data_IF_191287425511
#
_entry.id   IF_191287425511
#
_cell.length_a   1.000
_cell.length_b   1.000
_cell.length_c   1.000
_cell.angle_alpha   90.00
_cell.angle_beta   90.00
_cell.angle_gamma   90.00
#
_symmetry.space_group_name_H-M   'P 1'
#
loop_
_entity.id
_entity.type
_entity.pdbx_description
1 polymer ?
#
# COMPACT_ATOMS: atom_id res chain seq x y z
N UNK A 1 15.90 2.76 2.74
CA UNK A 1 14.43 1.67 2.04
C UNK A 1 14.88 0.31 2.28
N UNK A 2 13.72 -0.25 2.74
CA UNK A 2 14.10 -1.19 3.17
C UNK A 2 12.92 -2.24 2.99
N UNK A 3 12.64 -3.39 2.25
CA UNK A 3 11.64 -4.23 1.75
C UNK A 3 11.67 -5.63 2.19
N UNK A 4 10.89 -5.97 2.73
CA UNK A 4 10.46 -7.43 2.81
C UNK A 4 9.80 -8.20 2.20
N UNK A 5 9.88 -9.16 1.47
CA UNK A 5 8.95 -10.10 0.61
C UNK A 5 8.33 -11.67 1.50
N UNK A 6 6.86 -11.29 1.49
CA UNK A 6 6.80 -13.32 2.23
C UNK A 6 5.82 -13.87 1.61
N UNK A 7 6.21 -15.05 1.18
CA UNK A 7 5.24 -15.75 0.04
C UNK A 7 4.51 -16.69 0.87
N UNK A 8 3.39 -16.42 0.81
CA UNK A 8 2.39 -17.64 1.61
C UNK A 8 1.46 -18.75 0.73
N UNK A 9 1.56 -19.98 1.25
CA UNK A 9 0.46 -20.90 -0.09
C UNK A 9 0.75 -20.51 -0.87
N UNK A 10 1.64 -20.18 -1.33
CA UNK A 10 2.84 -20.11 -3.11
C UNK A 10 4.04 -20.06 -3.18
N UNK A 11 4.89 -20.73 -4.32
CA UNK A 11 5.93 -20.86 -4.55
C UNK A 11 6.85 -19.16 -4.47
N UNK A 12 7.56 -19.17 -4.45
CA UNK A 12 8.02 -17.89 -4.53
C UNK A 12 9.06 -17.80 -5.70
N UNK A 13 8.89 -16.69 -6.62
CA UNK A 13 9.36 -17.18 -8.13
C UNK A 13 10.52 -15.54 -7.59
N UNK A 14 11.50 -15.74 -8.48
CA UNK A 14 12.21 -14.05 -8.75
C UNK A 14 11.77 -13.39 -9.39
N UNK A 15 11.30 -13.48 -10.52
CA UNK A 15 10.19 -12.70 -11.29
C UNK A 15 9.39 -11.98 -10.49
N UNK A 16 8.21 -12.48 -9.52
CA UNK A 16 7.57 -11.76 -8.97
C UNK A 16 8.12 -11.04 -7.59
N UNK A 17 9.09 -11.68 -7.08
CA UNK A 17 9.98 -10.89 -6.01
C UNK A 17 9.95 -9.37 -6.59
N UNK A 18 11.16 -9.92 -7.99
CA UNK A 18 11.41 -8.47 -8.44
C UNK A 18 10.32 -7.49 -8.72
N UNK A 19 9.02 -7.77 -9.43
CA UNK A 19 8.22 -6.82 -9.50
C UNK A 19 7.33 -6.48 -8.68
N UNK A 20 7.43 -7.22 -7.36
CA UNK A 20 7.22 -6.28 -6.17
C UNK A 20 7.83 -5.22 -5.48
N UNK A 21 9.30 -5.35 -5.75
CA UNK A 21 10.40 -5.24 -4.87
C UNK A 21 10.66 -3.46 -5.40
N UNK A 22 10.30 -3.70 -7.20
CA UNK A 22 10.19 -2.32 -7.67
C UNK A 22 9.43 -1.78 -7.71
N UNK A 23 7.97 -2.56 -7.62
CA UNK A 23 6.63 -1.61 -7.63
C UNK A 23 6.49 -0.79 -5.95
N UNK A 24 6.93 -1.50 -4.64
CA UNK A 24 6.83 -0.86 -3.82
C UNK A 24 8.31 0.34 -3.53
N UNK A 25 9.08 0.31 -3.86
CA UNK A 25 10.37 0.51 -4.27
C UNK A 25 9.84 2.26 -4.62
N UNK A 26 9.50 2.39 -5.56
CA UNK A 26 8.77 3.27 -6.25
C UNK A 26 7.43 4.20 -5.34
N UNK A 27 7.28 3.99 -4.14
CA UNK A 27 6.50 4.71 -3.36
C UNK A 27 7.33 5.89 -2.46
N UNK A 28 8.72 5.46 -2.23
CA UNK A 28 10.09 6.42 -1.83
C UNK A 28 9.47 7.48 -2.03
N UNK A 29 9.54 7.86 -3.22
CA UNK A 29 9.46 9.32 -4.12
C UNK A 29 8.23 9.93 -3.46
N UNK A 30 7.07 9.64 -3.22
CA UNK A 30 6.51 10.22 -1.95
C UNK A 30 6.41 10.23 -0.37
N UNK A 31 7.38 9.61 -0.06
CA UNK A 31 7.49 9.86 1.19
C UNK A 31 9.04 10.98 1.66
N UNK A 32 8.48 11.42 2.50
CA UNK A 32 10.14 12.16 3.01
C UNK A 32 10.93 11.58 4.15
N UNK A 33 10.85 10.48 4.59
CA UNK A 33 11.90 9.72 5.40
C UNK A 33 12.40 8.17 4.91
N UNK A 34 13.00 7.32 4.66
CA UNK A 34 13.46 6.02 4.55
C UNK A 34 12.51 5.58 4.76
N UNK A 35 11.65 4.69 3.66
CA UNK A 35 10.77 3.60 3.87
C UNK A 35 11.35 2.23 4.45
N UNK A 36 9.96 1.72 5.65
CA UNK A 36 10.35 -0.19 5.39
C UNK A 36 8.80 -0.41 5.17
N UNK A 37 8.93 -1.29 4.08
CA UNK A 37 8.39 -1.85 3.38
C UNK A 37 7.92 -3.42 3.55
N UNK A 38 7.00 -3.84 3.73
CA UNK A 38 6.45 -5.17 4.16
C UNK A 38 5.38 -6.14 3.11
N UNK A 39 5.90 -6.73 2.07
CA UNK A 39 4.42 -7.74 1.56
C UNK A 39 4.40 -8.73 1.43
N UNK A 40 3.38 -8.93 1.61
CA UNK A 40 2.70 -10.52 1.58
C UNK A 40 2.06 -10.85 0.52
N UNK A 41 2.59 -11.78 0.11
CA UNK A 41 1.91 -12.83 -1.16
C UNK A 41 1.49 -13.98 -0.56
N UNK A 42 0.00 -14.06 -1.29
CA UNK A 42 -0.23 -15.61 -0.69
C UNK A 42 -1.59 -15.84 -2.21
N UNK A 43 -1.60 -17.36 -2.48
CA UNK A 43 -2.57 -17.74 -3.31
C UNK A 43 -3.17 -18.45 -2.55
N UNK A 44 -4.56 -18.50 -2.85
CA UNK A 44 -5.38 -19.64 -2.14
C UNK A 44 -6.91 -20.01 -3.00
N UNK A 45 -6.81 -20.56 -3.85
CA UNK A 45 -7.89 -21.23 -4.74
C UNK A 45 -8.08 -20.09 -5.64
N UNK A 46 -6.89 -20.06 -6.73
CA UNK A 46 -6.86 -19.18 -7.90
C UNK A 46 -6.99 -17.79 -7.27
N UNK A 47 -7.48 -17.71 -5.94
CA UNK A 47 -7.32 -16.27 -5.45
C UNK A 47 -6.06 -15.52 -4.98
N UNK A 48 -5.63 -14.51 -5.81
CA UNK A 48 -3.96 -13.76 -5.46
C UNK A 48 -4.38 -13.10 -4.86
N UNK A 49 -3.80 -12.90 -3.12
CA UNK A 49 -4.09 -11.42 -2.38
C UNK A 49 -2.15 -11.21 -2.42
N UNK A 50 -2.18 -9.63 -2.02
CA UNK A 50 -1.18 -8.83 -2.37
C UNK A 50 -1.73 -7.86 -1.17
N UNK A 51 -0.98 -8.12 0.15
CA UNK A 51 -0.87 -6.91 1.16
C UNK A 51 0.68 -5.73 1.42
N UNK A 52 0.24 -4.83 1.65
CA UNK A 52 1.46 -4.08 1.55
C UNK A 52 0.97 -2.97 2.46
N UNK A 53 2.31 -2.91 3.64
CA UNK A 53 2.45 -2.61 5.14
C UNK A 53 4.01 -1.33 4.55
N UNK A 54 3.78 -0.33 4.99
CA UNK A 54 4.66 0.58 4.79
C UNK A 54 4.84 1.59 5.72
N UNK A 55 6.38 2.01 6.44
CA UNK A 55 6.41 2.92 7.69
C UNK A 55 7.46 4.08 6.91
N UNK A 56 7.11 4.99 7.06
CA UNK A 56 8.70 5.88 7.09
C UNK A 56 8.06 7.31 8.13
N UNK A 57 9.06 6.76 9.11
CA UNK A 57 8.89 7.67 10.25
C UNK A 57 7.81 7.64 11.06
N UNK A 58 7.01 8.91 11.22
CA UNK A 58 5.65 8.51 12.04
C UNK A 58 4.38 8.07 11.11
N UNK A 59 4.86 8.26 9.52
CA UNK A 59 3.61 7.60 8.86
C UNK A 59 3.36 6.42 8.45
N UNK A 60 2.49 5.39 8.30
CA UNK A 60 1.90 3.89 8.24
C UNK A 60 0.83 4.38 7.17
N UNK A 61 1.03 3.10 6.37
CA UNK A 61 0.26 2.79 5.20
C UNK A 61 -0.20 1.67 4.99
N UNK A 62 -1.80 0.91 4.94
CA UNK A 62 -1.64 -0.37 4.76
C UNK A 62 -2.73 -0.82 4.06
N UNK A 63 -2.35 -1.51 3.08
CA UNK A 63 -3.68 -1.77 2.01
C UNK A 63 -3.77 -3.67 1.50
N UNK A 64 -4.39 -4.43 0.98
CA UNK A 64 -4.96 -5.40 0.46
C UNK A 64 -5.52 -5.40 -1.08
N UNK A 65 -4.94 -6.05 -1.60
CA UNK A 65 -5.77 -6.61 -3.24
C UNK A 65 -6.02 -7.84 -3.09
N UNK A 66 -6.86 -8.18 -3.56
CA UNK A 66 -7.24 -9.58 -4.36
C UNK A 66 -7.38 -9.49 -5.93
N UNK A 67 -7.17 -11.10 -6.57
CA UNK A 67 -7.58 -11.16 -7.88
C UNK A 67 -7.14 -12.11 -8.42
N UNK A 68 -7.71 -12.62 -9.62
CA UNK A 68 -7.40 -13.54 -10.05
C UNK A 68 -5.59 -14.03 -11.29
N UNK A 69 -5.09 -12.52 -10.72
CA UNK A 69 -3.83 -12.69 -11.42
C UNK A 69 -2.73 -11.70 -10.08
N UNK A 70 -1.75 -12.48 -9.76
CA UNK A 70 -1.05 -11.44 -8.88
C UNK A 70 -0.05 -10.77 -9.29
N UNK A 71 -0.15 -10.06 -10.67
CA UNK A 71 0.67 -8.97 -10.79
C UNK A 71 -0.78 -7.92 -10.83
N UNK A 72 -1.80 -8.09 -11.25
CA UNK A 72 -2.84 -7.36 -10.89
C UNK A 72 -2.96 -6.94 -9.74
N UNK A 73 -2.77 -7.92 -8.84
CA UNK A 73 -3.33 -7.28 -7.17
C UNK A 73 -2.17 -6.55 -6.67
N UNK A 74 -0.53 -6.95 -7.20
CA UNK A 74 -0.23 -6.06 -6.91
C UNK A 74 0.04 -4.69 -6.96
N UNK A 75 -0.13 -4.51 -8.27
CA UNK A 75 -0.28 -3.04 -8.97
C UNK A 75 -1.31 -2.31 -8.30
N UNK A 76 -2.36 -3.03 -7.81
CA UNK A 76 -3.61 -2.65 -7.37
C UNK A 76 -3.49 -1.95 -5.91
N UNK A 77 -2.83 -3.16 -5.49
CA UNK A 77 -2.40 -2.75 -3.74
C UNK A 77 -0.81 -1.90 -3.68
N UNK A 78 -0.57 -0.86 -4.98
CA UNK A 78 0.26 -0.15 -5.00
C UNK A 78 -0.10 1.27 -4.82
N UNK A 79 -1.31 1.12 -6.18
CA UNK A 79 -2.13 2.47 -6.35
C UNK A 79 -2.85 2.59 -5.67
N UNK A 80 -3.49 1.95 -4.20
CA UNK A 80 -4.07 1.98 -3.28
C UNK A 80 -3.31 2.85 -2.00
N UNK A 81 -1.79 2.36 -2.01
CA UNK A 81 -0.94 2.92 -0.78
C UNK A 81 -0.63 4.69 -1.61
N UNK A 82 -0.17 4.35 -3.05
CA UNK A 82 -0.15 5.26 -3.29
C UNK A 82 -1.35 6.53 -2.90
N UNK A 83 -2.84 6.14 -3.10
CA UNK A 83 -3.46 7.45 -3.14
C UNK A 83 -3.67 7.51 -1.24
N UNK A 84 -3.10 6.70 -0.80
CA UNK A 84 -3.64 6.77 1.08
C UNK A 84 -2.47 7.36 1.02
N UNK A 85 -1.30 7.84 0.85
CA UNK A 85 -0.40 8.75 0.56
C UNK A 85 -0.40 9.80 0.60
N UNK A 86 -1.20 10.16 -1.20
CA UNK A 86 -1.33 11.51 -1.30
C UNK A 86 -2.83 12.08 -0.66
N UNK A 87 -3.62 11.73 -0.45
CA UNK A 87 -4.75 11.96 0.42
C UNK A 87 -4.66 12.11 2.12
N UNK A 88 -3.87 11.52 2.52
CA UNK A 88 -2.97 12.22 3.73
C UNK A 88 -2.36 13.26 3.90
N UNK A 89 -1.19 13.70 2.54
CA UNK A 89 -0.54 14.51 2.41
C UNK A 89 -1.37 16.14 2.19
N UNK A 90 -2.73 15.49 1.41
CA UNK A 90 -3.64 16.79 0.55
C UNK A 90 -4.58 17.14 2.40
N UNK A 91 -4.47 16.16 3.05
CA UNK A 91 -5.64 16.44 3.92
C UNK A 91 -4.64 17.46 5.08
N UNK A 92 -3.35 17.17 5.42
CA UNK A 92 -2.52 17.70 6.13
C UNK A 92 -2.64 19.14 5.43
N UNK A 93 -2.56 19.53 4.57
CA UNK A 93 -2.47 20.63 3.46
C UNK A 93 -3.83 21.59 3.94
N UNK A 94 -5.03 20.96 3.77
CA UNK A 94 -6.29 21.31 4.01
C UNK A 94 -6.17 21.58 5.53
N UNK A 95 -5.78 21.10 6.31
CA UNK A 95 -6.18 21.54 7.78
C UNK A 95 -5.31 22.75 8.13
N UNK A 96 -4.35 22.93 7.68
CA UNK A 96 -3.65 24.34 7.48
C UNK A 96 -4.72 25.38 7.37
N UNK A 97 -5.66 25.20 6.97
CA UNK A 97 -6.68 26.28 6.15
C UNK A 97 -7.71 26.42 7.35
N UNK A 98 -7.93 25.31 8.14
CA UNK A 98 -8.56 25.38 9.29
C UNK A 98 -9.80 24.86 9.01
N UNK A 99 -9.91 24.01 8.43
CA UNK A 99 -10.94 23.02 7.87
C UNK A 99 -10.75 22.01 9.00
N UNK A 100 -11.00 21.61 9.54
CA UNK A 100 -10.75 20.52 9.83
C UNK A 100 -11.44 19.80 9.47
N UNK A 101 -12.45 19.89 9.37
CA UNK A 101 -13.58 18.94 9.39
C UNK A 101 -13.69 18.27 8.47
N UNK A 102 -13.20 18.00 8.23
CA UNK A 102 -13.41 16.97 7.27
C UNK A 102 -12.57 16.25 7.45
N UNK A 103 -12.30 16.26 8.11
CA UNK A 103 -11.84 15.23 8.25
C UNK A 103 -12.01 13.89 8.08
N UNK A 104 -12.46 14.60 8.21
CA UNK A 104 -12.84 13.92 8.31
C UNK A 104 -13.38 12.98 7.51
N UNK A 105 -13.50 13.04 7.36
CA UNK A 105 -13.70 12.07 6.82
C UNK A 105 -13.40 11.20 6.55
N UNK A 106 -12.85 11.96 6.69
CA UNK A 106 -12.15 10.89 6.72
C UNK A 106 -12.19 10.08 6.42
N UNK A 107 -12.37 10.13 6.58
CA UNK A 107 -11.87 8.30 6.23
C UNK A 107 -12.13 8.22 5.74
N UNK A 108 -12.22 8.41 5.73
CA UNK A 108 -12.59 6.98 5.60
C UNK A 108 -12.58 6.97 5.15
N UNK A 109 -12.23 7.11 4.87
CA UNK A 109 -11.97 6.25 4.82
C UNK A 109 -12.08 5.25 4.17
N UNK A 110 -11.95 5.63 4.73
CA UNK A 110 -11.72 4.51 4.22
C UNK A 110 -12.11 4.00 3.83
N UNK A 111 -12.18 3.83 3.79
CA UNK A 111 -12.13 3.08 3.31
C UNK A 111 -12.24 2.33 3.12
N UNK A 112 -11.83 2.59 3.20
CA UNK A 112 -12.81 1.91 2.66
C UNK A 112 -11.75 1.01 2.29
N UNK A 113 -11.91 1.68 2.74
CA UNK A 113 -11.53 0.75 2.25
C UNK A 113 -11.36 -0.30 2.24
N UNK A 114 -11.79 -0.24 2.43
CA UNK A 114 -11.86 -1.17 2.57
C UNK A 114 -12.21 -1.90 1.89
N UNK A 115 -12.01 -2.11 2.29
CA UNK A 115 -12.37 -2.69 1.75
C UNK A 115 -12.35 -3.27 1.92
N UNK A 116 -12.74 -3.20 1.85
CA UNK A 116 -13.12 -3.74 1.67
C UNK A 116 -13.01 -4.43 1.60
#
# INVERSE_FOLDING_TARGET
MNIAITFRQMEATKAMKLRATDKVAKLQKFLRQPMKGQVTLSCQQKLHRAEVDVHAGPEHYHAHEESEDMYASVDKVIDKIEHQIRTARKTSTSRKKGAERASEHLSVTIDDSGEE
#
